data_IF_823074621841
#
_entry.id   IF_823074621841
#
_cell.length_a   1.000
_cell.length_b   1.000
_cell.length_c   1.000
_cell.angle_alpha   90.00
_cell.angle_beta   90.00
_cell.angle_gamma   90.00
#
_symmetry.space_group_name_H-M   'P 1'
#
loop_
_entity.id
_entity.type
_entity.pdbx_description
1 polymer ?
#
# COMPACT_ATOMS: atom_id res chain seq x y z
N UNK A 1 5.93 -33.63 -50.91
CA UNK A 1 6.75 -33.66 -49.51
C UNK A 1 7.64 -32.07 -49.21
N UNK A 2 8.06 -30.81 -49.64
CA UNK A 2 8.53 -30.06 -50.09
C UNK A 2 7.83 -29.21 -49.07
N UNK A 3 6.08 -28.85 -49.57
CA UNK A 3 5.25 -28.03 -49.06
C UNK A 3 4.83 -28.26 -47.98
N UNK A 4 5.09 -29.68 -47.03
CA UNK A 4 4.43 -30.07 -45.51
C UNK A 4 5.85 -29.40 -44.68
N UNK A 5 7.42 -29.67 -45.32
CA UNK A 5 8.22 -28.71 -44.38
C UNK A 5 8.33 -27.38 -44.10
N UNK A 6 7.78 -26.68 -44.80
CA UNK A 6 7.71 -25.48 -44.79
C UNK A 6 6.83 -24.39 -43.84
N UNK A 7 5.31 -25.43 -43.79
CA UNK A 7 4.56 -25.11 -42.76
C UNK A 7 4.98 -25.40 -40.94
N UNK A 8 6.11 -26.23 -41.27
CA UNK A 8 6.52 -27.43 -39.76
C UNK A 8 7.46 -26.15 -39.37
N UNK A 9 8.34 -25.33 -40.35
CA UNK A 9 9.25 -24.31 -39.87
C UNK A 9 8.55 -23.01 -39.01
N UNK A 10 7.28 -22.73 -39.50
CA UNK A 10 6.77 -21.44 -39.76
C UNK A 10 6.03 -21.31 -37.94
N UNK A 11 5.52 -22.88 -37.74
CA UNK A 11 4.92 -22.92 -36.22
C UNK A 11 6.00 -23.19 -34.92
N UNK A 12 7.08 -23.31 -35.51
CA UNK A 12 8.32 -23.84 -33.58
C UNK A 12 8.89 -21.89 -34.16
N UNK A 13 8.34 -21.18 -34.62
CA UNK A 13 9.07 -19.73 -34.41
C UNK A 13 8.23 -19.01 -33.53
N UNK A 14 7.24 -18.98 -33.31
CA UNK A 14 5.55 -18.79 -32.56
C UNK A 14 6.02 -18.83 -30.95
N UNK A 15 6.17 -19.76 -30.30
CA UNK A 15 6.40 -20.61 -29.44
C UNK A 15 7.37 -19.68 -28.49
N UNK A 16 8.32 -18.45 -29.34
CA UNK A 16 9.41 -18.10 -28.21
C UNK A 16 9.08 -16.84 -27.83
N UNK A 17 8.10 -16.34 -27.83
CA UNK A 17 7.50 -15.15 -26.90
C UNK A 17 6.63 -14.63 -25.73
N UNK A 18 6.85 -15.92 -24.93
CA UNK A 18 6.31 -16.22 -23.69
C UNK A 18 7.14 -15.64 -22.92
N UNK A 19 8.12 -14.97 -23.17
CA UNK A 19 8.97 -14.42 -22.45
C UNK A 19 7.97 -13.90 -20.73
N UNK A 20 8.71 -14.80 -19.78
CA UNK A 20 8.63 -14.24 -18.46
C UNK A 20 8.66 -12.48 -18.49
N UNK A 21 7.78 -11.60 -18.65
CA UNK A 21 7.76 -10.25 -17.95
C UNK A 21 8.35 -10.34 -16.23
N UNK A 22 9.89 -10.45 -16.06
CA UNK A 22 10.51 -10.24 -15.42
C UNK A 22 9.81 -8.71 -15.01
N UNK A 23 9.44 -8.56 -13.53
CA UNK A 23 8.87 -7.10 -13.59
C UNK A 23 9.85 -6.65 -12.60
N UNK A 24 10.03 -5.12 -13.79
CA UNK A 24 11.38 -4.45 -13.19
C UNK A 24 11.33 -4.12 -12.04
N UNK A 25 12.29 -4.04 -11.18
CA UNK A 25 12.18 -4.06 -9.64
C UNK A 25 12.30 -3.06 -9.58
N UNK A 26 11.56 -1.75 -8.97
CA UNK A 26 11.79 -0.76 -8.47
C UNK A 26 12.80 -0.21 -7.68
N UNK A 27 13.57 0.73 -8.46
CA UNK A 27 14.35 1.41 -7.37
C UNK A 27 14.09 2.53 -6.23
N UNK A 28 14.33 2.07 -5.14
CA UNK A 28 14.03 3.41 -3.96
C UNK A 28 15.57 4.21 -3.72
N UNK A 29 15.62 5.16 -3.60
CA UNK A 29 16.79 5.99 -3.13
C UNK A 29 16.66 6.70 -1.36
N UNK A 30 15.31 6.97 -1.23
CA UNK A 30 15.20 7.17 0.06
C UNK A 30 14.18 6.01 0.99
N UNK A 31 14.20 6.90 2.29
CA UNK A 31 13.58 5.41 3.41
C UNK A 31 12.34 6.09 3.62
N UNK A 32 11.31 5.68 3.57
CA UNK A 32 9.86 5.78 3.38
C UNK A 32 9.39 5.60 4.95
N UNK A 33 8.40 6.01 5.88
CA UNK A 33 8.44 6.16 6.61
C UNK A 33 6.78 5.19 6.60
N UNK A 34 5.73 4.28 7.24
CA UNK A 34 4.62 3.33 7.20
C UNK A 34 4.47 3.71 8.51
N UNK A 35 3.17 4.54 9.54
CA UNK A 35 2.55 4.23 10.20
C UNK A 35 1.24 3.40 10.31
N UNK A 36 1.11 2.37 11.06
CA UNK A 36 -0.21 1.27 10.94
C UNK A 36 -0.60 1.44 12.62
N UNK A 37 -2.13 2.01 12.55
CA UNK A 37 -2.77 1.58 13.55
C UNK A 37 -3.19 0.78 13.61
N UNK A 38 -3.61 -0.26 14.27
CA UNK A 38 -4.45 -1.60 13.82
C UNK A 38 -5.36 -1.56 15.42
N UNK A 39 -6.08 -2.66 15.58
CA UNK A 39 -6.76 -3.08 16.95
C UNK A 39 -7.06 -4.72 16.76
N UNK A 40 -6.90 -4.84 17.79
CA UNK A 40 -6.78 -6.66 17.87
C UNK A 40 -8.79 -6.82 17.69
N UNK A 41 -8.64 -8.43 16.82
CA UNK A 41 -10.28 -8.94 16.50
C UNK A 41 -10.49 -8.16 15.09
N UNK A 42 -9.65 -7.44 14.77
CA UNK A 42 -10.03 -6.33 13.61
C UNK A 42 -9.93 -7.00 12.23
N UNK A 43 -10.82 -8.11 11.48
CA UNK A 43 -10.40 -8.69 10.30
C UNK A 43 -9.25 -8.38 9.15
N UNK A 44 -9.89 -6.78 8.59
CA UNK A 44 -9.54 -6.23 8.03
C UNK A 44 -7.64 -5.54 8.28
N UNK A 45 -7.37 -5.42 9.77
CA UNK A 45 -6.26 -5.27 10.37
C UNK A 45 -5.51 -7.05 10.15
N UNK A 46 -5.71 -7.54 10.64
CA UNK A 46 -5.75 -8.94 10.73
C UNK A 46 -5.22 -9.54 9.25
N UNK A 47 -5.89 -9.34 8.17
CA UNK A 47 -5.93 -9.59 7.19
C UNK A 47 -4.56 -8.30 6.33
N UNK A 48 -4.46 -7.37 6.60
CA UNK A 48 -3.56 -6.52 6.41
C UNK A 48 -1.72 -6.75 6.71
N UNK A 49 -1.75 -7.10 8.34
CA UNK A 49 -0.45 -7.33 9.05
C UNK A 49 -0.46 -8.97 8.53
N UNK A 50 -0.93 -9.57 8.54
CA UNK A 50 -0.96 -11.22 7.62
C UNK A 50 -0.33 -11.16 5.63
N UNK A 51 -0.99 -10.55 5.21
CA UNK A 51 -0.68 -10.39 4.12
C UNK A 51 -0.23 -9.22 3.20
N UNK A 52 -0.70 -7.93 3.85
CA UNK A 52 -0.24 -6.76 3.58
C UNK A 52 1.59 -6.00 4.03
N UNK A 53 1.83 -6.93 4.88
CA UNK A 53 3.07 -5.53 5.77
C UNK A 53 4.15 -6.66 4.99
N UNK A 54 3.72 -8.49 4.60
CA UNK A 54 4.96 -9.12 4.11
C UNK A 54 5.05 -8.57 2.38
N UNK A 55 4.15 -7.79 1.82
CA UNK A 55 4.00 -7.49 0.34
C UNK A 55 5.19 -6.45 0.15
N UNK A 56 4.84 -5.24 1.03
CA UNK A 56 5.61 -3.88 1.55
C UNK A 56 6.92 -4.13 1.90
N UNK A 57 7.11 -5.22 2.66
CA UNK A 57 9.00 -5.74 3.06
C UNK A 57 9.56 -6.48 2.43
N UNK A 58 8.68 -6.94 1.27
CA UNK A 58 9.24 -7.77 -0.19
C UNK A 58 9.45 -6.74 -1.04
N UNK A 59 8.76 -5.50 -1.34
CA UNK A 59 9.04 -4.73 -2.16
C UNK A 59 9.86 -3.45 -2.24
N UNK A 60 9.71 -2.79 -0.97
CA UNK A 60 10.53 -1.83 -0.09
C UNK A 60 12.10 -2.03 0.38
N UNK A 61 11.60 -3.43 1.16
CA UNK A 61 13.39 -3.86 2.27
C UNK A 61 13.61 -2.63 3.32
N UNK A 62 14.67 -2.06 3.42
CA UNK A 62 15.20 -1.49 4.09
C UNK A 62 14.38 -0.22 3.47
N UNK A 63 13.99 0.29 2.70
CA UNK A 63 13.46 1.73 2.23
C UNK A 63 11.90 1.58 2.82
N UNK A 64 11.68 0.68 3.48
CA UNK A 64 10.39 1.15 4.43
C UNK A 64 10.51 0.59 5.99
N UNK A 65 10.31 1.86 6.78
CA UNK A 65 10.19 1.61 8.25
C UNK A 65 8.46 1.46 8.51
N UNK A 66 8.19 0.47 8.91
CA UNK A 66 7.17 0.22 9.66
C UNK A 66 6.87 0.53 10.98
N UNK A 67 5.84 1.12 11.39
CA UNK A 67 5.89 1.55 13.13
C UNK A 67 4.15 1.09 13.09
N UNK A 68 4.29 0.32 13.83
CA UNK A 68 3.22 -0.57 14.09
C UNK A 68 2.46 -0.04 16.15
N UNK A 69 1.16 0.58 15.82
CA UNK A 69 0.55 0.81 16.72
C UNK A 69 -0.80 0.15 16.99
N UNK A 70 -0.43 -0.85 18.38
CA UNK A 70 -1.59 -1.06 18.77
C UNK A 70 -2.76 -0.17 19.84
N UNK A 71 -4.21 0.51 19.47
CA UNK A 71 -5.06 0.71 19.64
C UNK A 71 -5.52 0.22 20.83
N UNK A 72 -5.77 -0.69 21.34
CA UNK A 72 -6.28 -1.86 22.16
C UNK A 72 -5.42 -2.16 23.72
N UNK A 73 -3.82 -1.99 23.37
CA UNK A 73 -3.01 -2.14 24.19
C UNK A 73 -3.02 -0.96 25.38
N UNK A 74 -3.17 -1.16 26.26
CA UNK A 74 -3.69 -0.07 27.68
C UNK A 74 -2.13 0.24 28.24
N UNK A 75 -1.07 -0.75 27.71
CA UNK A 75 0.38 -0.36 28.31
C UNK A 75 0.79 1.40 27.33
N UNK A 76 0.69 1.22 26.31
CA UNK A 76 1.19 2.23 25.23
C UNK A 76 0.01 3.46 24.76
N UNK A 77 -0.91 2.99 25.68
CA UNK A 77 -2.81 4.19 24.96
C UNK A 77 -2.03 4.68 24.73
N UNK A 78 -1.48 5.70 25.71
CA UNK A 78 -0.61 7.33 25.84
C UNK A 78 -0.23 7.57 24.47
N UNK A 79 0.71 7.12 24.14
CA UNK A 79 1.65 7.23 23.53
C UNK A 79 0.92 7.10 21.84
N UNK A 80 0.02 5.86 21.96
CA UNK A 80 -0.49 5.41 20.56
C UNK A 80 -1.40 6.69 20.39
N UNK A 81 -2.67 6.96 21.14
CA UNK A 81 -3.32 7.94 21.09
C UNK A 81 -2.97 9.35 20.39
N UNK A 82 -1.35 10.06 21.14
CA UNK A 82 -0.74 10.92 21.12
C UNK A 82 -0.53 10.75 19.06
N UNK A 83 0.08 9.76 19.15
CA UNK A 83 0.62 9.51 17.82
C UNK A 83 -0.58 9.40 16.27
N UNK A 84 -1.54 9.13 17.16
CA UNK A 84 -3.19 8.83 16.40
C UNK A 84 -3.73 10.64 16.54
N UNK A 85 -3.48 11.12 16.89
CA UNK A 85 -4.32 12.64 17.18
C UNK A 85 -3.23 13.70 16.50
N UNK A 86 -2.14 13.39 16.42
CA UNK A 86 -1.19 14.09 15.59
C UNK A 86 -1.16 14.50 13.94
N UNK A 87 -1.23 12.34 13.92
CA UNK A 87 -1.90 11.98 12.23
C UNK A 87 -3.15 12.91 11.72
N UNK A 88 -4.05 12.81 12.73
CA UNK A 88 -5.45 13.40 12.86
C UNK A 88 -5.36 14.75 12.32
N UNK A 89 -5.16 15.58 13.10
CA UNK A 89 -4.52 17.19 12.92
C UNK A 89 -3.68 17.80 11.84
N UNK A 90 -2.75 16.55 10.93
CA UNK A 90 -2.22 17.02 9.69
C UNK A 90 -3.49 16.47 8.93
N UNK A 91 -3.87 15.49 8.79
CA UNK A 91 -5.32 15.35 7.56
C UNK A 91 -5.96 16.59 7.93
N UNK A 92 -6.34 16.92 6.27
CA UNK A 92 -7.34 17.87 5.99
C UNK A 92 -8.94 17.11 5.63
N UNK A 93 -9.70 17.91 6.18
CA UNK A 93 -11.16 17.41 6.20
C UNK A 93 -11.45 16.22 7.03
N UNK A 94 -10.71 16.01 8.37
CA UNK A 94 -10.82 14.42 8.50
C UNK A 94 -12.68 14.07 8.84
N UNK A 95 -12.59 13.17 8.86
CA UNK A 95 -14.75 12.45 8.77
C UNK A 95 -14.38 12.16 10.24
N UNK A 96 -14.58 12.99 11.51
CA UNK A 96 -14.77 12.41 13.10
C UNK A 96 -15.48 11.32 13.13
N UNK A 97 -16.22 10.51 12.44
CA UNK A 97 -16.86 9.40 12.66
C UNK A 97 -15.61 7.95 12.19
N UNK A 98 -14.98 8.36 11.69
CA UNK A 98 -13.68 7.72 10.87
C UNK A 98 -12.55 7.59 12.42
N UNK A 99 -12.75 8.19 13.62
CA UNK A 99 -12.01 8.35 14.69
C UNK A 99 -11.91 6.91 15.53
N UNK A 100 -10.39 6.51 15.79
CA UNK A 100 -10.44 5.08 16.48
C UNK A 100 -10.53 4.19 15.09
N UNK A 101 -10.69 3.83 14.06
CA UNK A 101 -11.42 2.95 13.57
C UNK A 101 -10.10 2.36 12.65
N UNK A 102 -10.14 0.91 12.27
CA UNK A 102 -8.37 0.35 11.76
C UNK A 102 -8.96 -0.47 10.39
N UNK A 103 -8.00 -1.23 9.80
CA UNK A 103 -6.44 -0.33 9.48
C UNK A 103 -6.82 0.87 9.29
N UNK A 104 -5.67 1.84 10.33
CA UNK A 104 -5.59 2.88 9.51
C UNK A 104 -3.80 3.28 9.23
N UNK A 105 -3.48 3.98 7.98
CA UNK A 105 -2.15 3.66 7.60
C UNK A 105 -1.78 5.19 6.63
N UNK A 106 -0.57 5.33 7.38
CA UNK A 106 -0.48 6.65 7.14
C UNK A 106 1.21 6.70 6.61
N UNK A 107 1.53 7.06 5.50
CA UNK A 107 2.17 7.30 4.65
C UNK A 107 2.73 8.46 4.72
N UNK A 108 4.22 8.97 5.84
CA UNK A 108 4.56 9.96 6.18
C UNK A 108 4.67 11.15 5.21
N UNK A 109 4.29 12.15 4.95
CA UNK A 109 4.41 12.86 4.09
C UNK A 109 3.80 12.79 3.05
N UNK A 110 2.52 11.85 2.67
CA UNK A 110 2.36 11.41 1.05
C UNK A 110 0.89 11.62 1.86
N UNK A 111 0.32 10.53 1.85
CA UNK A 111 -1.29 10.62 2.34
C UNK A 111 -1.62 9.38 3.55
N UNK A 112 -2.69 9.14 4.09
CA UNK A 112 -3.30 8.20 5.02
C UNK A 112 -4.53 7.91 4.18
N UNK A 113 -4.85 6.58 4.51
CA UNK A 113 -5.96 5.13 4.45
C UNK A 113 -6.60 4.90 5.43
N UNK A 114 -7.78 4.87 5.41
CA UNK A 114 -8.66 3.62 6.06
C UNK A 114 -9.27 2.93 5.63
N UNK A 115 -9.03 1.63 6.10
CA UNK A 115 -9.64 0.68 5.47
C UNK A 115 -7.97 0.18 4.12
N UNK A 116 -8.31 -1.52 4.53
CA UNK A 116 -7.55 -2.08 2.96
C UNK A 116 -8.47 -3.01 2.70
N UNK A 117 -9.11 -2.63 1.03
CA UNK A 117 -10.25 -3.67 0.81
C UNK A 117 -8.99 -4.63 0.27
N UNK A 118 -7.90 -4.50 -0.44
CA UNK A 118 -7.28 -5.28 -1.27
C UNK A 118 -5.71 -4.78 -1.08
N UNK A 119 -4.79 -5.80 -0.57
CA UNK A 119 -3.67 -5.44 -0.21
C UNK A 119 -2.52 -5.35 -1.46
N UNK A 120 -2.87 -5.72 -3.08
CA UNK A 120 -1.98 -5.44 -4.13
C UNK A 120 -2.90 -3.74 -4.13
N UNK A 121 -3.68 -4.09 -4.30
CA UNK A 121 -3.81 -2.91 -4.54
C UNK A 121 -3.46 -1.28 -3.73
N UNK A 122 -3.21 -1.57 -2.29
CA UNK A 122 -2.68 -1.09 -1.75
C UNK A 122 -1.04 -0.49 -1.43
N UNK A 123 -0.55 -2.22 -1.94
CA UNK A 123 0.72 -1.97 -2.43
C UNK A 123 0.99 -1.13 -3.85
N UNK A 124 -0.01 -0.84 -4.58
CA UNK A 124 0.35 -0.04 -5.86
C UNK A 124 0.28 1.19 -5.53
N UNK A 125 -0.80 1.42 -4.63
CA UNK A 125 -0.97 3.01 -4.31
C UNK A 125 -0.11 3.67 -3.69
N UNK A 126 0.91 2.90 -2.79
CA UNK A 126 2.18 2.72 -2.13
C UNK A 126 3.01 3.48 -2.86
N UNK A 127 3.22 2.41 -4.19
CA UNK A 127 4.11 2.69 -4.80
C UNK A 127 3.79 4.04 -5.95
N UNK A 128 2.62 4.47 -6.45
CA UNK A 128 2.14 5.11 -7.34
C UNK A 128 2.47 6.39 -5.98
N UNK A 129 2.06 6.90 -5.07
CA UNK A 129 2.40 8.05 -4.18
C UNK A 129 3.94 8.49 -4.18
N UNK A 130 4.60 7.24 -3.75
CA UNK A 130 6.08 7.53 -3.96
C UNK A 130 6.46 7.65 -5.23
N UNK A 131 6.16 7.63 -6.01
CA UNK A 131 6.32 8.04 -7.47
C UNK A 131 5.97 9.50 -8.13
N UNK A 132 4.97 9.80 -7.47
CA UNK A 132 4.14 10.81 -7.95
C UNK A 132 3.20 10.42 -8.75
N UNK A 133 2.73 9.41 -8.66
CA UNK A 133 1.30 8.87 -9.64
C UNK A 133 0.14 9.04 -9.11
N UNK A 134 -0.68 9.00 -9.81
CA UNK A 134 -2.30 9.27 -9.07
C UNK A 134 -2.68 7.53 -8.21
N UNK A 135 -3.56 7.69 -7.10
CA UNK A 135 -3.82 6.40 -6.44
C UNK A 135 -4.78 5.97 -7.32
N UNK A 136 -5.30 4.66 -7.01
CA UNK A 136 -6.70 3.87 -7.58
C UNK A 136 -7.23 4.54 -6.98
N UNK A 137 -8.75 4.55 -7.87
CA UNK A 137 -9.67 4.50 -6.80
C UNK A 137 -9.85 3.95 -5.62
N UNK A 138 -10.42 4.10 -4.37
CA UNK A 138 -10.75 3.73 -3.09
C UNK A 138 -11.91 2.73 -3.29
N UNK A 139 -11.48 1.33 -2.83
CA UNK A 139 -11.87 0.44 -2.67
C UNK A 139 -12.88 0.64 -1.57
N UNK A 140 -14.28 -0.23 -1.81
CA UNK A 140 -15.74 0.10 -1.29
C UNK A 140 -15.11 -0.26 0.79
N UNK A 141 -14.64 -0.32 1.26
CA UNK A 141 -14.32 -0.34 2.60
C UNK A 141 -13.06 0.84 3.03
N UNK A 142 -12.43 1.40 1.38
CA UNK A 142 -11.29 2.29 1.75
C UNK A 142 -11.49 3.77 1.87
N UNK A 143 -11.09 4.42 2.76
CA UNK A 143 -10.75 6.01 2.79
C UNK A 143 -9.66 6.91 2.69
N UNK A 144 -9.66 7.64 1.16
CA UNK A 144 -8.40 8.54 1.73
C UNK A 144 -8.49 9.89 2.27
N UNK A 145 -7.41 9.73 3.03
CA UNK A 145 -7.14 11.32 3.64
C UNK A 145 -5.70 11.99 3.06
N UNK A 146 -5.76 13.23 2.57
CA UNK A 146 -4.86 13.74 2.16
C UNK A 146 -3.75 14.81 3.38
N UNK A 147 -2.80 14.76 3.62
CA UNK A 147 -2.37 15.60 4.23
C UNK A 147 -2.21 16.77 3.79
N UNK A 148 -2.02 17.54 4.73
CA UNK A 148 -2.04 19.41 4.40
C UNK A 148 -0.78 19.98 3.83
N UNK A 149 0.44 19.10 4.32
CA UNK A 149 1.92 18.74 3.87
C UNK A 149 2.50 17.71 3.54
N UNK A 150 1.45 17.21 2.51
CA UNK A 150 1.27 15.66 2.30
C UNK A 150 1.84 16.23 0.23
N UNK A 151 2.49 14.90 -0.29
CA UNK A 151 2.97 14.77 -1.87
C UNK A 151 1.90 14.48 -2.67
N UNK A 152 0.60 13.51 -2.06
CA UNK A 152 -0.43 13.37 -2.89
C UNK A 152 -1.62 14.74 -1.97
N UNK A 153 -2.34 14.67 -3.48
CA UNK A 153 -3.40 15.90 -2.79
C UNK A 153 -4.81 15.64 -3.71
N UNK A 154 -5.73 16.23 -2.99
CA UNK A 154 -7.20 15.81 -3.57
C UNK A 154 -7.24 16.37 -4.91
N UNK A 155 -7.65 15.81 -5.84
CA UNK A 155 -8.45 16.23 -7.38
C UNK A 155 -9.59 16.74 -7.09
#
# INVERSE_FOLDING_TARGET
MYKIFKIMIIFVLTVSLFGCQKKEKNVYTETYTLQYFYLEGCPNCENFTKNGLPLIKEEFGDHMKIIEYDMDDTETLTEVKAAYDEVINSIIDFNQDDYGFGPFLVLEGYYAQLGVSDVDDYLENLIAAIKGEELNEPGEIDTYYYLRDGKVKEE
#
